data_IF_649886462816
#
_entry.id   IF_649886462816
#
_cell.length_a   1.000
_cell.length_b   1.000
_cell.length_c   1.000
_cell.angle_alpha   90.00
_cell.angle_beta   90.00
_cell.angle_gamma   90.00
#
_symmetry.space_group_name_H-M   'P 1'
#
loop_
_entity.id
_entity.type
_entity.pdbx_description
1 polymer ?
#
# COMPACT_ATOMS: atom_id res chain seq x y z
N UNK A 1 -9.37 -5.23 -14.62
CA UNK A 1 -10.14 -6.21 -15.82
C UNK A 1 -11.39 -6.14 -15.86
N UNK A 2 -11.95 -6.41 -16.89
CA UNK A 2 -13.22 -6.75 -17.41
C UNK A 2 -14.06 -7.98 -17.18
N UNK A 3 -14.87 -7.95 -16.85
CA UNK A 3 -15.10 -9.20 -15.99
C UNK A 3 -16.08 -10.10 -17.26
N UNK A 4 -14.95 -10.84 -18.02
CA UNK A 4 -15.33 -12.15 -19.44
C UNK A 4 -16.20 -12.88 -19.15
N UNK A 5 -16.79 -13.41 -17.77
CA UNK A 5 -17.95 -14.60 -17.79
C UNK A 5 -17.94 -14.14 -16.13
N UNK A 6 -19.58 -14.96 -16.07
CA UNK A 6 -19.34 -14.88 -14.14
C UNK A 6 -19.05 -16.51 -14.16
N UNK A 7 -18.81 -16.55 -12.81
CA UNK A 7 -18.49 -17.61 -11.60
C UNK A 7 -19.63 -18.90 -11.94
N UNK A 8 -19.20 -20.23 -12.21
CA UNK A 8 -20.27 -20.77 -12.27
C UNK A 8 -20.09 -22.10 -11.92
N UNK A 9 -20.98 -22.98 -11.15
CA UNK A 9 -20.77 -24.35 -10.42
C UNK A 9 -19.67 -24.96 -11.09
N UNK A 10 -19.93 -24.98 -12.62
CA UNK A 10 -18.76 -26.24 -13.39
C UNK A 10 -17.33 -25.56 -12.98
N UNK A 11 -17.45 -24.24 -12.81
CA UNK A 11 -16.04 -23.81 -12.83
C UNK A 11 -15.34 -24.44 -10.96
N UNK A 12 -16.35 -24.81 -10.38
CA UNK A 12 -16.48 -25.11 -8.92
C UNK A 12 -16.40 -26.61 -8.62
N UNK A 13 -16.29 -27.18 -9.61
CA UNK A 13 -17.05 -28.78 -9.72
C UNK A 13 -16.09 -29.64 -8.50
N UNK A 14 -15.08 -29.29 -8.24
CA UNK A 14 -14.29 -30.31 -7.52
C UNK A 14 -14.32 -29.24 -5.76
N UNK A 15 -14.74 -28.00 -5.90
CA UNK A 15 -15.36 -27.86 -4.06
C UNK A 15 -16.41 -28.02 -4.03
N UNK A 16 -17.58 -28.98 -4.41
CA UNK A 16 -18.82 -29.32 -4.29
C UNK A 16 -19.21 -30.17 -3.24
N UNK A 17 -17.56 -30.99 -3.15
CA UNK A 17 -17.62 -31.99 -2.31
C UNK A 17 -17.26 -31.49 -0.71
N UNK A 18 -18.01 -32.08 0.19
CA UNK A 18 -18.32 -32.04 1.74
C UNK A 18 -16.91 -31.86 2.37
N UNK A 19 -16.29 -32.81 2.00
CA UNK A 19 -15.07 -33.38 2.44
C UNK A 19 -13.69 -32.64 2.54
N UNK A 20 -13.82 -31.36 1.32
CA UNK A 20 -12.60 -30.43 1.13
C UNK A 20 -12.79 -29.12 2.42
N UNK A 21 -11.54 -29.28 3.16
CA UNK A 21 -11.50 -29.07 4.67
C UNK A 21 -11.28 -27.51 4.16
N UNK A 22 -11.78 -26.39 5.07
CA UNK A 22 -11.69 -24.86 4.78
C UNK A 22 -10.40 -24.33 4.96
N UNK A 23 -9.44 -24.87 5.56
CA UNK A 23 -8.14 -24.88 5.46
C UNK A 23 -7.52 -24.58 4.20
N UNK A 24 -8.16 -24.66 3.21
CA UNK A 24 -7.69 -24.50 1.61
C UNK A 24 -7.70 -22.79 1.01
N UNK A 25 -8.56 -22.39 1.74
CA UNK A 25 -9.39 -21.13 1.67
C UNK A 25 -8.95 -19.83 2.69
N UNK A 26 -7.72 -20.20 3.55
CA UNK A 26 -7.14 -19.30 4.60
C UNK A 26 -5.81 -19.13 3.98
N UNK A 27 -6.16 -18.32 2.87
CA UNK A 27 -4.75 -17.40 1.92
C UNK A 27 -5.12 -16.45 3.16
N UNK A 28 -3.53 -15.66 3.00
CA UNK A 28 -3.61 -14.71 4.20
C UNK A 28 -4.19 -13.41 3.52
N UNK A 29 -4.95 -12.53 4.72
CA UNK A 29 -5.11 -11.10 3.83
C UNK A 29 -4.20 -10.08 4.15
N UNK A 30 -3.72 -10.03 2.62
CA UNK A 30 -3.19 -9.01 2.40
C UNK A 30 -3.47 -7.49 2.83
N UNK A 31 -3.14 -6.86 3.48
CA UNK A 31 -3.20 -5.54 3.87
C UNK A 31 -1.96 -4.74 3.27
N UNK A 32 -2.96 -3.29 2.79
CA UNK A 32 -1.94 -2.08 2.13
C UNK A 32 -0.73 -1.99 2.88
N UNK A 33 1.04 -1.95 2.77
CA UNK A 33 1.63 -1.64 3.30
C UNK A 33 1.89 -0.64 3.60
N UNK A 34 1.77 0.57 2.45
CA UNK A 34 1.46 1.98 3.20
C UNK A 34 0.67 2.24 3.94
N UNK A 35 -0.65 1.70 4.36
CA UNK A 35 -1.40 1.91 5.04
C UNK A 35 -0.67 1.21 6.58
N UNK A 36 -0.21 0.58 7.15
CA UNK A 36 0.42 0.20 8.05
C UNK A 36 1.46 0.99 9.22
N UNK A 37 2.24 1.74 7.68
CA UNK A 37 3.45 2.85 8.09
C UNK A 37 2.97 4.18 8.09
N UNK A 38 1.90 4.46 7.01
CA UNK A 38 1.55 5.77 7.32
C UNK A 38 0.45 6.37 8.08
N UNK A 39 0.39 7.78 8.58
CA UNK A 39 -0.45 8.19 9.77
C UNK A 39 -1.74 8.03 9.29
N UNK A 40 -2.99 7.28 9.77
CA UNK A 40 -4.22 7.52 9.41
C UNK A 40 -5.00 8.96 10.15
N UNK A 41 -5.57 9.21 9.23
CA UNK A 41 -6.27 10.76 9.74
C UNK A 41 -7.78 10.25 9.11
N UNK A 42 -8.68 11.09 10.16
CA UNK A 42 -10.20 10.61 10.22
C UNK A 42 -10.55 11.50 8.64
N UNK A 43 -11.38 11.46 8.18
CA UNK A 43 -11.84 11.66 6.41
C UNK A 43 -13.02 11.35 6.16
N UNK A 44 -13.71 12.55 5.98
CA UNK A 44 -15.05 12.83 5.47
C UNK A 44 -15.37 13.08 4.44
N UNK A 45 -16.89 12.72 3.73
CA UNK A 45 -17.28 12.86 2.49
C UNK A 45 -16.43 14.05 1.84
N UNK A 46 -16.78 15.24 2.52
CA UNK A 46 -16.37 16.43 1.78
C UNK A 46 -14.77 16.41 1.61
N UNK A 47 -14.15 15.68 2.03
CA UNK A 47 -12.37 15.88 1.84
C UNK A 47 -12.09 16.28 3.60
N UNK A 48 -11.04 16.76 3.82
CA UNK A 48 -10.28 17.14 5.11
C UNK A 48 -8.83 18.21 4.39
N UNK A 49 -9.32 19.26 5.61
CA UNK A 49 -8.05 20.31 4.97
C UNK A 49 -7.24 20.39 6.34
N UNK A 50 -5.75 19.81 5.34
CA UNK A 50 -4.90 19.44 6.81
C UNK A 50 -3.68 20.04 6.85
N UNK A 51 -3.84 21.20 7.77
CA UNK A 51 -2.11 22.52 7.83
C UNK A 51 -1.29 21.76 7.72
N UNK A 52 0.11 22.18 6.56
CA UNK A 52 1.07 22.02 6.40
C UNK A 52 1.85 23.23 6.33
N UNK A 53 3.04 23.47 7.04
CA UNK A 53 4.02 24.10 7.83
C UNK A 53 5.16 23.91 6.75
N UNK A 54 5.01 25.06 6.03
CA UNK A 54 5.64 25.30 4.74
C UNK A 54 7.31 25.92 5.29
N UNK A 55 7.42 27.24 6.07
CA UNK A 55 8.39 27.89 6.34
C UNK A 55 8.35 27.67 8.01
N UNK A 56 9.50 27.19 8.17
CA UNK A 56 9.47 27.31 10.24
C UNK A 56 10.54 28.35 10.81
N UNK A 57 9.64 28.57 11.84
CA UNK A 57 9.87 30.29 12.43
C UNK A 57 11.61 29.98 12.81
N UNK A 58 12.91 31.05 12.83
CA UNK A 58 14.01 30.90 12.80
C UNK A 58 14.14 31.71 14.16
N UNK A 59 15.24 30.93 15.16
CA UNK A 59 15.18 32.05 15.92
C UNK A 59 16.81 32.26 16.13
N UNK A 60 17.40 33.37 17.06
CA UNK A 60 19.00 33.85 16.80
C UNK A 60 18.85 34.74 18.18
N UNK A 61 20.05 34.71 18.65
CA UNK A 61 20.84 34.80 19.91
C UNK A 61 20.92 36.74 19.76
N UNK A 62 20.65 36.80 20.60
CA UNK A 62 20.46 38.56 20.76
C UNK A 62 21.14 39.25 22.14
N UNK A 63 21.90 40.38 21.96
CA UNK A 63 22.76 40.46 23.33
C UNK A 63 21.48 41.48 23.91
N UNK A 64 21.91 42.05 25.15
CA UNK A 64 21.34 42.70 25.98
C UNK A 64 21.07 43.79 25.36
N UNK A 65 19.55 44.10 25.22
CA UNK A 65 19.13 45.78 24.46
C UNK A 65 19.11 45.65 23.12
N UNK A 66 19.24 44.46 22.12
CA UNK A 66 19.46 44.37 20.81
C UNK A 66 18.35 44.04 20.07
N UNK A 67 17.93 44.75 19.29
CA UNK A 67 16.56 44.44 18.60
C UNK A 67 16.82 42.69 18.20
N UNK A 68 15.26 42.31 18.20
CA UNK A 68 14.57 41.09 18.47
C UNK A 68 14.48 40.93 16.94
N UNK A 69 15.09 39.92 15.99
CA UNK A 69 15.03 39.66 14.79
C UNK A 69 12.98 39.57 14.27
N UNK A 70 12.83 39.68 13.44
CA UNK A 70 11.17 38.92 13.43
C UNK A 70 11.19 37.85 12.38
N UNK A 71 10.70 36.58 12.70
CA UNK A 71 10.50 35.53 11.96
C UNK A 71 8.86 35.16 11.66
N UNK A 72 8.76 34.23 10.38
CA UNK A 72 7.38 34.10 10.61
C UNK A 72 7.40 32.69 9.57
N UNK A 73 6.32 31.77 10.14
CA UNK A 73 5.93 30.61 10.12
C UNK A 73 4.91 30.96 8.76
N UNK A 74 4.97 30.16 7.69
CA UNK A 74 4.37 29.78 6.81
C UNK A 74 3.58 28.66 6.92
N UNK A 75 2.48 28.37 6.52
CA UNK A 75 1.29 27.61 6.62
C UNK A 75 0.85 27.54 5.57
N UNK A 76 0.33 26.25 4.88
CA UNK A 76 -0.67 26.03 3.37
C UNK A 76 -1.10 25.04 3.34
N UNK A 77 -2.66 25.28 3.21
CA UNK A 77 -3.70 24.13 3.18
C UNK A 77 -3.87 23.14 2.61
N UNK A 78 -3.23 21.89 2.77
CA UNK A 78 -3.95 20.97 1.65
C UNK A 78 -5.15 20.13 1.76
N UNK A 79 -5.47 19.67 0.72
CA UNK A 79 -7.00 18.95 0.97
C UNK A 79 -6.44 17.33 0.44
N UNK A 80 -6.98 16.53 1.45
CA UNK A 80 -7.23 15.33 1.23
C UNK A 80 -8.76 15.09 0.48
N UNK A 81 -9.01 14.79 -0.54
CA UNK A 81 -10.26 14.40 -1.04
C UNK A 81 -10.30 12.80 -1.05
N UNK A 82 -11.88 12.60 -0.87
CA UNK A 82 -12.20 10.98 -1.06
C UNK A 82 -11.94 10.27 -2.36
N UNK A 83 -11.53 9.46 -2.84
CA UNK A 83 -11.97 8.74 -4.26
C UNK A 83 -12.53 7.45 -3.67
N UNK A 84 -13.25 6.86 -4.70
CA UNK A 84 -13.79 5.81 -4.65
C UNK A 84 -13.20 4.59 -5.31
N UNK A 85 -13.44 3.58 -5.07
CA UNK A 85 -12.95 2.31 -5.55
C UNK A 85 -14.06 1.41 -5.53
N UNK A 86 -13.96 0.62 -6.63
CA UNK A 86 -15.98 -0.57 -6.70
C UNK A 86 -15.15 -1.69 -7.61
N UNK A 87 -15.51 -2.85 -6.95
CA UNK A 87 -15.31 -4.09 -7.57
C UNK A 87 -16.91 -4.74 -8.05
N UNK A 88 -16.95 -4.76 -8.40
CA UNK A 88 -18.29 -5.96 -8.94
C UNK A 88 -18.14 -7.43 -9.44
N UNK A 89 -18.59 -8.59 -8.22
CA UNK A 89 -18.18 -9.85 -8.60
C UNK A 89 -19.47 -10.70 -8.63
N UNK A 90 -19.70 -11.25 -10.11
CA UNK A 90 -20.75 -11.91 -10.34
C UNK A 90 -20.89 -13.35 -10.34
N UNK A 91 -21.48 -14.03 -9.39
CA UNK A 91 -21.41 -15.52 -9.05
C UNK A 91 -23.46 -16.12 -9.64
N UNK A 92 -22.88 -17.18 -9.97
CA UNK A 92 -24.65 -18.27 -10.02
C UNK A 92 -25.17 -18.39 -9.10
N UNK A 93 -26.58 -18.42 -8.71
CA UNK A 93 -27.04 -18.69 -7.66
C UNK A 93 -27.04 -19.71 -7.03
N UNK A 94 -26.88 -20.76 -8.10
CA UNK A 94 -26.53 -22.13 -7.34
C UNK A 94 -24.67 -22.14 -6.22
N UNK A 95 -24.27 -21.23 -6.88
CA UNK A 95 -22.58 -21.44 -6.05
C UNK A 95 -22.85 -20.71 -4.93
N UNK A 96 -24.06 -19.52 -4.94
CA UNK A 96 -24.30 -19.15 -3.52
C UNK A 96 -25.28 -20.16 -2.41
N UNK A 97 -26.23 -20.48 -2.76
CA UNK A 97 -26.92 -21.37 -2.34
C UNK A 97 -25.76 -22.42 -1.67
N UNK A 98 -24.71 -23.02 -2.57
CA UNK A 98 -24.16 -24.26 -1.91
C UNK A 98 -22.92 -23.68 -1.32
N UNK A 99 -22.72 -22.37 -1.66
CA UNK A 99 -21.62 -21.55 -0.80
C UNK A 99 -20.16 -23.21 -0.58
N UNK A 100 -19.67 -23.79 -1.46
CA UNK A 100 -18.55 -24.83 -1.21
C UNK A 100 -17.20 -23.52 -0.90
N UNK A 101 -16.79 -24.34 0.29
CA UNK A 101 -15.96 -24.06 0.95
C UNK A 101 -16.03 -22.71 1.67
N UNK A 102 -16.94 -22.40 1.90
CA UNK A 102 -17.01 -20.87 2.39
C UNK A 102 -17.37 -19.58 1.35
N UNK A 103 -17.66 -19.89 0.01
CA UNK A 103 -16.80 -19.19 -0.80
C UNK A 103 -16.93 -17.74 -0.88
N UNK A 104 -18.10 -17.34 -0.20
CA UNK A 104 -18.56 -16.25 -0.21
C UNK A 104 -17.93 -15.33 0.66
N UNK A 105 -17.27 -15.85 1.85
CA UNK A 105 -16.61 -15.08 2.75
C UNK A 105 -15.53 -14.61 1.92
N UNK A 106 -14.78 -16.27 1.43
CA UNK A 106 -13.50 -15.87 0.24
C UNK A 106 -13.32 -14.80 -0.15
N UNK A 107 -14.23 -14.27 -1.11
CA UNK A 107 -14.48 -13.58 -2.24
C UNK A 107 -14.55 -12.31 -1.49
N UNK A 108 -15.46 -12.28 -0.27
CA UNK A 108 -15.75 -10.43 0.52
C UNK A 108 -13.68 -10.46 0.87
N UNK A 109 -13.03 -11.45 1.32
CA UNK A 109 -11.58 -10.96 1.71
C UNK A 109 -10.83 -10.79 0.54
N UNK A 110 -10.78 -11.42 -0.92
CA UNK A 110 -10.32 -11.17 -2.26
C UNK A 110 -10.50 -9.99 -2.67
N UNK A 111 -11.61 -9.47 -2.58
CA UNK A 111 -12.35 -8.09 -2.78
C UNK A 111 -11.34 -7.43 -2.15
N UNK A 112 -11.56 -7.41 -0.66
CA UNK A 112 -10.97 -6.52 0.12
C UNK A 112 -9.00 -6.27 0.24
N UNK A 113 -8.56 -7.32 -0.37
CA UNK A 113 -7.40 -7.64 -0.89
C UNK A 113 -6.87 -6.79 -1.90
N UNK A 114 -7.71 -6.93 -3.42
CA UNK A 114 -7.89 -6.35 -4.27
C UNK A 114 -7.73 -4.73 -4.24
N UNK A 115 -8.54 -4.48 -3.06
CA UNK A 115 -8.86 -2.90 -2.73
C UNK A 115 -7.03 -2.24 -1.84
N UNK A 116 -6.16 -2.50 -1.42
CA UNK A 116 -5.57 -2.47 -0.66
C UNK A 116 -4.38 -2.61 -2.00
N UNK A 117 -4.45 -3.49 -2.57
CA UNK A 117 -2.89 -3.38 -3.57
C UNK A 117 -3.63 -2.11 -4.51
N UNK A 118 -4.52 -2.16 -4.98
CA UNK A 118 -4.72 -1.03 -5.88
C UNK A 118 -4.75 0.28 -5.07
N UNK A 119 -4.79 0.39 -3.83
CA UNK A 119 -4.31 1.58 -3.03
C UNK A 119 -2.96 2.20 -3.13
N UNK A 120 -2.29 0.43 -2.77
CA UNK A 120 -0.98 0.36 -3.07
C UNK A 120 -0.20 0.65 -4.15
N UNK A 121 -0.64 0.74 -5.40
CA UNK A 121 -0.21 0.66 -6.84
C UNK A 121 -0.90 2.40 -7.02
N UNK A 122 -1.11 2.91 -6.61
CA UNK A 122 -1.68 4.11 -6.66
C UNK A 122 -0.83 5.19 -6.12
N UNK A 123 -0.34 4.77 -4.30
CA UNK A 123 0.32 5.45 -4.07
C UNK A 123 1.72 5.26 -3.83
N UNK A 124 2.15 4.27 -4.49
CA UNK A 124 3.46 4.31 -4.44
C UNK A 124 4.12 4.49 -6.11
N UNK A 125 3.39 3.67 -6.77
CA UNK A 125 3.98 3.89 -8.49
C UNK A 125 3.19 4.99 -8.93
N UNK A 126 1.74 5.44 -8.57
CA UNK A 126 1.18 6.43 -9.36
C UNK A 126 0.21 6.06 -10.49
N UNK A 127 0.26 3.85 -10.36
CA UNK A 127 -0.55 3.88 -11.66
C UNK A 127 -2.22 3.98 -10.73
N UNK A 128 -2.83 4.51 -12.06
CA UNK A 128 -4.09 4.68 -12.29
C UNK A 128 -4.38 5.93 -11.07
N UNK A 129 -3.58 6.37 -10.79
CA UNK A 129 -3.64 7.09 -9.90
C UNK A 129 -4.58 8.31 -9.74
N UNK A 130 -5.96 8.10 -8.38
CA UNK A 130 -6.87 9.11 -8.47
C UNK A 130 -6.15 10.72 -7.54
N UNK A 131 -5.23 10.32 -6.89
CA UNK A 131 -5.13 11.33 -5.58
C UNK A 131 -4.09 12.38 -6.73
N UNK A 132 -4.02 12.35 -7.89
CA UNK A 132 -3.16 13.50 -8.58
C UNK A 132 -1.98 13.18 -8.70
N UNK A 133 -1.76 13.78 -10.01
CA UNK A 133 -0.24 13.90 -10.77
C UNK A 133 0.98 14.29 -9.72
N UNK A 134 2.08 13.08 -9.33
CA UNK A 134 3.28 13.09 -8.45
C UNK A 134 3.02 13.54 -7.16
N UNK A 135 1.41 12.79 -6.35
CA UNK A 135 1.47 12.32 -5.17
C UNK A 135 1.99 10.96 -4.40
N UNK A 136 2.49 10.25 -5.99
CA UNK A 136 3.13 9.08 -5.46
C UNK A 136 4.30 8.87 -4.97
N UNK A 137 5.01 7.77 -3.97
CA UNK A 137 5.49 8.01 -3.31
C UNK A 137 7.32 7.97 -4.20
N UNK A 138 7.44 6.99 -5.02
CA UNK A 138 8.10 6.55 -6.31
C UNK A 138 8.40 7.91 -7.21
N UNK A 139 7.86 8.92 -7.25
CA UNK A 139 7.91 10.32 -7.88
C UNK A 139 9.00 10.84 -7.53
N UNK A 140 9.70 10.75 -6.17
CA UNK A 140 10.95 11.35 -5.52
C UNK A 140 11.96 11.70 -6.75
N UNK A 141 13.10 12.47 -7.03
CA UNK A 141 14.04 12.16 -7.38
C UNK A 141 15.41 11.51 -6.70
N UNK A 142 14.95 11.41 -5.35
CA UNK A 142 16.27 10.56 -5.00
C UNK A 142 15.92 8.99 -5.22
N UNK A 143 16.90 8.67 -5.79
CA UNK A 143 16.84 7.38 -6.47
C UNK A 143 18.43 6.87 -5.39
N UNK A 144 18.20 5.23 -4.88
CA UNK A 144 19.61 4.55 -4.68
C UNK A 144 19.16 2.89 -5.55
N UNK A 145 20.52 2.82 -6.24
CA UNK A 145 20.28 1.18 -6.69
C UNK A 145 20.83 -0.14 -5.83
N UNK A 146 19.82 -0.65 -5.48
CA UNK A 146 20.40 -1.71 -4.53
C UNK A 146 21.22 -2.57 -4.99
N UNK A 147 22.02 -3.39 -4.71
CA UNK A 147 23.37 -3.93 -5.32
C UNK A 147 24.45 -3.62 -5.74
N UNK A 148 24.16 -2.04 -5.66
CA UNK A 148 25.40 -1.59 -6.74
C UNK A 148 27.07 -1.98 -5.55
N UNK A 149 26.95 -1.44 -4.26
CA UNK A 149 27.67 -1.64 -3.31
C UNK A 149 28.65 -2.87 -2.89
N UNK A 150 29.96 -2.95 -3.49
CA UNK A 150 30.81 -4.35 -3.14
C UNK A 150 30.39 -4.70 -1.31
N UNK A 151 30.24 -6.13 -1.47
CA UNK A 151 30.65 -6.58 -0.20
C UNK A 151 31.15 -6.39 0.71
N UNK A 152 32.41 -6.00 0.69
CA UNK A 152 33.30 -5.70 1.33
C UNK A 152 33.38 -4.25 1.57
N UNK A 153 32.49 -3.19 1.30
CA UNK A 153 32.42 -1.81 1.57
C UNK A 153 30.87 -1.52 1.84
N UNK A 154 30.40 -2.61 2.32
CA UNK A 154 28.68 -2.66 2.84
C UNK A 154 27.91 -3.50 2.56
N UNK A 155 28.15 -3.68 1.14
CA UNK A 155 27.02 -4.33 0.20
C UNK A 155 25.99 -3.17 0.36
N UNK A 156 24.54 -4.08 0.17
CA UNK A 156 23.20 -3.51 0.70
C UNK A 156 23.22 -2.92 1.71
N UNK A 157 24.02 -2.63 2.78
CA UNK A 157 23.70 -1.68 4.18
C UNK A 157 24.10 -0.34 3.22
N UNK A 158 25.32 -0.54 2.50
CA UNK A 158 26.26 0.79 2.21
C UNK A 158 25.00 1.53 1.41
N UNK A 159 24.49 0.77 0.52
CA UNK A 159 23.29 1.10 -0.62
C UNK A 159 21.97 2.11 0.49
N UNK A 160 21.58 1.27 1.48
CA UNK A 160 20.96 1.56 1.91
C UNK A 160 20.86 3.02 2.94
N UNK A 161 22.02 3.06 3.48
CA UNK A 161 22.70 4.30 4.39
C UNK A 161 22.89 5.57 3.32
N UNK A 162 23.14 5.03 2.09
CA UNK A 162 23.98 6.16 0.74
C UNK A 162 22.01 6.37 0.70
N UNK A 163 20.75 5.84 1.13
CA UNK A 163 19.37 6.99 0.61
C UNK A 163 19.31 7.48 1.50
N UNK A 164 19.83 7.07 3.33
CA UNK A 164 19.58 7.88 4.54
C UNK A 164 20.55 9.27 4.13
N UNK A 165 21.58 9.19 3.47
CA UNK A 165 22.46 9.71 3.44
C UNK A 165 21.85 11.19 2.69
N UNK A 166 21.28 10.96 1.34
CA UNK A 166 20.64 11.99 0.75
C UNK A 166 19.45 12.41 1.16
N UNK A 167 18.75 11.84 2.32
CA UNK A 167 17.10 12.33 3.28
C UNK A 167 18.13 13.51 3.87
N UNK A 168 19.02 13.13 4.82
CA UNK A 168 19.87 13.72 5.71
C UNK A 168 20.32 15.16 5.20
N UNK A 169 21.27 14.95 4.36
CA UNK A 169 21.78 16.21 3.31
C UNK A 169 20.70 17.13 3.31
N UNK A 170 19.04 16.94 2.63
CA UNK A 170 18.22 17.66 2.44
C UNK A 170 17.37 17.69 4.31
N UNK A 171 17.82 17.61 5.29
CA UNK A 171 17.52 18.17 6.46
C UNK A 171 15.80 17.03 7.09
N UNK A 172 15.81 16.35 5.94
CA UNK A 172 14.55 14.82 6.12
C UNK A 172 15.29 13.78 7.09
N UNK A 173 14.48 13.28 7.53
CA UNK A 173 14.34 12.20 8.20
C UNK A 173 13.53 10.62 7.58
N UNK A 174 14.29 9.82 8.21
CA UNK A 174 13.50 8.43 7.91
C UNK A 174 13.79 8.19 9.06
N UNK A 175 12.40 7.25 8.84
CA UNK A 175 11.57 6.56 10.04
C UNK A 175 10.80 4.90 9.61
N UNK A 176 10.72 4.82 8.08
CA UNK A 176 10.82 3.51 7.82
C UNK A 176 10.82 2.84 6.65
N UNK A 177 11.14 1.64 6.73
CA UNK A 177 11.28 1.27 4.83
C UNK A 177 10.08 0.31 4.55
N UNK A 178 9.32 0.22 3.41
CA UNK A 178 9.04 -0.59 2.64
C UNK A 178 9.50 -0.89 1.40
N UNK A 179 9.84 -2.08 1.29
CA UNK A 179 10.18 -3.42 0.04
C UNK A 179 9.53 -3.98 -0.36
N UNK A 180 9.80 -5.25 -1.56
CA UNK A 180 9.00 -5.93 -1.91
C UNK A 180 9.26 -7.26 -1.70
N UNK A 181 8.48 -8.65 -1.27
CA UNK A 181 9.23 -9.71 -1.06
C UNK A 181 10.62 -10.04 -2.22
N UNK A 182 10.44 -9.84 -3.24
CA UNK A 182 11.74 -9.55 -3.87
C UNK A 182 13.27 -9.27 -3.79
N UNK A 183 13.50 -8.03 -3.03
CA UNK A 183 14.40 -7.79 -2.14
C UNK A 183 14.36 -8.53 -0.78
N UNK A 184 13.85 -9.94 -0.49
CA UNK A 184 14.01 -10.17 0.96
C UNK A 184 15.21 -11.12 1.28
N UNK A 185 15.40 -11.64 0.04
CA UNK A 185 16.80 -12.66 -0.32
C UNK A 185 17.89 -12.42 -0.42
N UNK A 186 18.01 -10.53 -0.82
CA UNK A 186 19.60 -9.86 -0.82
C UNK A 186 19.31 -9.39 0.45
N UNK A 187 18.22 -9.03 1.10
CA UNK A 187 18.57 -8.99 2.39
C UNK A 187 19.20 -9.72 3.42
N UNK A 188 18.79 -11.14 3.30
CA UNK A 188 19.11 -12.07 4.29
C UNK A 188 20.33 -12.63 3.62
N UNK A 189 20.60 -12.31 2.66
CA UNK A 189 22.37 -12.83 2.32
C UNK A 189 23.07 -11.68 2.72
N UNK A 190 22.72 -10.88 3.06
CA UNK A 190 23.73 -9.08 3.97
C UNK A 190 23.66 -9.63 5.21
N UNK A 191 25.27 -10.41 5.36
CA UNK A 191 25.80 -10.42 6.78
C UNK A 191 27.29 -9.25 6.41
N UNK A 192 27.00 -9.46 8.39
CA UNK A 192 28.54 -8.65 8.10
C UNK A 192 29.67 -9.47 8.36
N UNK A 193 31.07 -9.12 8.25
CA UNK A 193 32.40 -9.96 8.99
C UNK A 193 32.50 -10.57 9.60
N UNK A 194 31.26 -11.26 10.22
CA UNK A 194 31.33 -12.08 11.66
C UNK A 194 30.05 -13.23 11.04
N UNK A 195 29.19 -13.03 9.92
CA UNK A 195 28.11 -14.00 9.62
C UNK A 195 27.10 -13.54 10.17
N UNK A 196 27.32 -12.23 10.87
CA UNK A 196 25.92 -11.90 11.30
C UNK A 196 24.31 -11.28 10.63
N UNK A 197 23.34 -11.85 10.13
CA UNK A 197 22.31 -10.71 9.59
C UNK A 197 21.83 -9.24 9.27
N UNK A 198 22.10 -8.70 8.74
CA UNK A 198 21.85 -7.09 8.53
C UNK A 198 20.17 -7.02 8.70
N UNK A 199 19.80 -7.71 8.39
CA UNK A 199 18.39 -7.66 8.46
C UNK A 199 17.75 -8.70 9.70
N UNK A 200 16.71 -7.92 10.41
CA UNK A 200 16.25 -8.71 11.55
C UNK A 200 14.97 -9.21 11.62
N UNK A 201 14.23 -10.14 10.99
CA UNK A 201 12.79 -10.28 11.14
C UNK A 201 12.61 -10.52 12.15
N UNK A 202 10.92 -9.72 12.62
CA UNK A 202 10.38 -9.72 14.00
C UNK A 202 10.06 -11.33 13.59
N UNK A 203 9.23 -11.78 14.82
CA UNK A 203 8.57 -13.20 14.78
C UNK A 203 7.79 -13.01 14.11
N UNK A 204 6.60 -12.99 13.04
CA UNK A 204 5.42 -12.46 12.48
C UNK A 204 4.55 -13.99 13.06
N UNK A 205 3.20 -14.19 13.02
CA UNK A 205 2.70 -15.49 12.58
C UNK A 205 2.10 -15.55 11.51
N UNK A 206 2.54 -17.11 11.42
CA UNK A 206 2.80 -17.42 10.02
C UNK A 206 1.52 -16.88 8.77
N UNK A 207 0.30 -16.83 9.21
CA UNK A 207 -0.29 -16.40 8.84
C UNK A 207 -0.91 -14.34 8.32
N UNK A 208 0.50 -13.54 8.87
CA UNK A 208 0.33 -12.31 8.37
C UNK A 208 1.01 -12.21 7.37
N UNK A 209 0.33 -11.47 6.36
CA UNK A 209 0.56 -10.81 4.83
C UNK A 209 1.17 -10.15 4.68
N UNK A 210 1.81 -9.26 5.66
CA UNK A 210 2.84 -8.34 5.42
C UNK A 210 3.49 -8.30 6.44
N UNK A 211 5.16 -8.57 6.18
CA UNK A 211 6.18 -9.40 7.29
C UNK A 211 6.97 -7.90 7.55
N UNK A 212 7.44 -7.91 8.35
CA UNK A 212 7.67 -6.57 9.43
C UNK A 212 8.83 -7.59 10.32
N UNK A 213 10.07 -6.21 9.68
CA UNK A 213 11.33 -6.17 10.79
C UNK A 213 12.03 -5.15 10.70
N UNK A 214 13.25 -4.94 11.32
CA UNK A 214 14.02 -3.95 11.37
C UNK A 214 15.30 -3.61 10.62
N UNK A 215 15.42 -2.41 9.68
CA UNK A 215 16.31 -2.52 8.74
C UNK A 215 16.96 -0.81 8.98
N UNK A 216 18.09 -1.21 9.33
CA UNK A 216 18.92 0.24 10.21
C UNK A 216 18.71 0.41 11.37
N UNK A 217 17.91 -0.17 12.06
CA UNK A 217 17.40 0.23 13.61
C UNK A 217 15.88 0.86 13.23
N UNK A 218 15.01 0.53 12.16
CA UNK A 218 13.61 1.52 11.94
C UNK A 218 13.21 0.17 11.36
N UNK A 219 11.40 0.29 11.34
CA UNK A 219 10.56 -0.32 10.83
C UNK A 219 10.56 -0.99 9.69
N UNK A 220 10.82 -2.32 9.14
CA UNK A 220 10.67 -2.25 7.59
C UNK A 220 9.45 -3.51 7.34
N UNK A 221 8.53 -3.09 5.99
CA UNK A 221 7.29 -3.81 6.04
C UNK A 221 7.81 -4.28 4.41
N UNK A 222 7.73 -6.02 4.51
CA UNK A 222 8.05 -6.64 3.32
C UNK A 222 6.39 -6.82 2.38
N UNK A 223 6.11 -6.70 1.38
CA UNK A 223 4.74 -7.09 1.04
C UNK A 223 5.39 -7.26 -0.70
N UNK A 224 4.19 -8.17 -1.79
CA UNK A 224 4.51 -8.42 -2.81
C UNK A 224 3.71 -7.49 -3.95
N UNK A 225 3.66 -6.15 -3.14
CA UNK A 225 2.69 -5.06 -3.88
C UNK A 225 3.25 -3.62 -4.17
N UNK A 226 5.08 -3.98 -3.83
CA UNK A 226 5.92 -2.77 -3.71
C UNK A 226 6.86 -3.03 -5.16
N UNK A 227 7.19 -3.83 -5.89
CA UNK A 227 7.23 -4.34 -7.22
C UNK A 227 7.01 -3.32 -8.62
N UNK A 228 7.17 -2.98 -8.81
CA UNK A 228 6.85 -2.67 -10.21
C UNK A 228 7.09 -3.24 -12.04
N UNK A 229 6.98 -4.69 -11.48
CA UNK A 229 7.56 -5.71 -12.32
C UNK A 229 8.83 -6.34 -11.92
N UNK A 230 9.35 -6.69 -12.53
CA UNK A 230 10.73 -7.93 -12.26
C UNK A 230 11.59 -6.73 -13.07
N UNK A 231 11.53 -5.79 -13.74
CA UNK A 231 12.49 -5.66 -14.88
C UNK A 231 13.75 -4.79 -13.99
N UNK A 232 14.76 -4.78 -14.52
CA UNK A 232 15.98 -3.63 -14.15
C UNK A 232 15.84 -2.44 -14.48
N UNK A 233 15.51 -2.09 -12.86
CA UNK A 233 15.25 -0.37 -13.07
C UNK A 233 13.87 -0.13 -12.26
N UNK A 234 13.06 -1.45 -12.35
CA UNK A 234 11.61 -1.30 -11.20
C UNK A 234 12.62 -0.82 -9.71
N UNK A 235 11.21 -0.21 -8.94
CA UNK A 235 11.45 0.22 -7.60
C UNK A 235 11.13 -0.91 -6.97
N UNK A 236 12.09 -1.76 -6.09
CA UNK A 236 11.84 -2.44 -5.24
C UNK A 236 11.53 -2.26 -3.75
N UNK A 237 11.39 -0.77 -3.53
CA UNK A 237 11.43 -0.11 -2.14
C UNK A 237 11.46 1.25 -2.03
N UNK A 238 10.75 1.58 -0.88
CA UNK A 238 10.58 3.29 -0.73
C UNK A 238 11.29 3.15 0.64
N UNK A 239 12.01 4.24 1.37
CA UNK A 239 12.37 4.68 2.28
C UNK A 239 11.80 5.88 2.50
N UNK A 240 11.86 6.28 3.73
CA UNK A 240 11.34 7.87 3.89
C UNK A 240 11.00 8.22 5.46
N UNK A 241 10.35 9.43 5.63
CA UNK A 241 9.36 9.72 6.74
C UNK A 241 7.79 9.38 6.99
N UNK A 242 7.14 8.25 6.74
CA UNK A 242 5.55 8.28 6.50
C UNK A 242 5.20 8.31 7.88
N UNK A 243 5.24 9.72 8.57
CA UNK A 243 5.01 10.37 9.52
C UNK A 243 4.37 11.64 8.50
N UNK A 244 4.66 12.20 7.17
CA UNK A 244 4.38 12.99 6.30
C UNK A 244 3.75 12.59 5.27
N UNK A 245 3.16 10.87 5.28
CA UNK A 245 2.47 10.43 4.37
C UNK A 245 0.82 10.17 5.62
N UNK A 246 0.06 10.83 4.63
CA UNK A 246 -1.19 10.43 5.49
C UNK A 246 -1.89 9.97 4.74
N UNK A 247 -2.94 9.26 5.31
CA UNK A 247 -4.35 8.12 4.36
C UNK A 247 -5.70 8.15 5.14
N UNK A 248 -7.03 8.24 4.91
CA UNK A 248 -7.83 8.32 5.55
C UNK A 248 -8.77 7.50 4.70
N UNK A 249 -9.90 7.07 5.37
CA UNK A 249 -11.32 6.07 4.93
C UNK A 249 -12.09 7.16 5.11
N UNK A 250 -13.29 6.91 4.09
CA UNK A 250 -14.90 7.54 4.62
C UNK A 250 -15.67 6.06 4.67
N UNK A 251 -15.65 5.41 6.38
CA UNK A 251 -16.51 4.26 6.75
C UNK A 251 -15.15 3.31 6.31
N UNK A 252 -16.04 2.20 5.68
CA UNK A 252 -15.61 0.54 5.58
C UNK A 252 -15.71 0.66 4.38
N UNK A 253 -15.42 -0.65 3.92
CA UNK A 253 -15.97 -1.42 2.82
C UNK A 253 -17.32 -1.85 2.88
N UNK A 254 -18.14 -1.33 1.70
CA UNK A 254 -19.37 -1.51 1.79
C UNK A 254 -19.65 -2.25 1.11
N UNK A 255 -20.29 -3.38 0.91
CA UNK A 255 -20.97 -4.58 0.44
C UNK A 255 -22.36 -5.05 0.08
N UNK A 256 -22.92 -4.88 -1.46
CA UNK A 256 -24.55 -4.82 -1.61
C UNK A 256 -24.56 -6.02 -2.47
N UNK A 257 -25.57 -6.68 -2.41
CA UNK A 257 -26.03 -7.56 -3.30
C UNK A 257 -26.85 -7.41 -3.97
N UNK A 258 -26.77 -7.97 -5.06
CA UNK A 258 -28.27 -7.91 -6.24
C UNK A 258 -28.54 -8.83 -7.00
N UNK A 259 -30.03 -9.60 -6.83
CA UNK A 259 -30.26 -10.23 -7.77
C UNK A 259 -31.11 -10.23 -9.37
N UNK A 260 -30.98 -8.62 -9.20
CA UNK A 260 -32.24 -8.22 -10.21
C UNK A 260 -31.76 -7.15 -10.98
N UNK A 261 -30.51 -6.94 -10.75
CA UNK A 261 -30.02 -5.39 -11.89
C UNK A 261 -29.35 -6.31 -12.93
N UNK A 262 -28.94 -5.37 -13.72
CA UNK A 262 -28.20 -5.86 -14.91
C UNK A 262 -26.63 -5.24 -15.09
N UNK A 263 -26.08 -6.38 -15.25
CA UNK A 263 -24.71 -5.60 -15.34
C UNK A 263 -23.76 -6.17 -16.75
N UNK A 264 -22.85 -5.68 -16.98
CA UNK A 264 -21.85 -5.82 -17.99
C UNK A 264 -21.15 -6.62 -17.81
N UNK A 265 -20.99 -7.82 -18.40
CA UNK A 265 -19.90 -9.11 -18.76
C UNK A 265 -19.88 -9.06 -20.00
N UNK A 266 -18.35 -9.11 -19.64
CA UNK A 266 -17.72 -9.39 -21.23
C UNK A 266 -18.24 -8.41 -22.65
N UNK A 267 -18.53 -7.31 -21.88
CA UNK A 267 -18.85 -6.43 -22.82
C UNK A 267 -20.47 -6.14 -23.64
N UNK A 268 -20.85 -7.35 -22.78
CA UNK A 268 -22.81 -7.40 -23.23
C UNK A 268 -23.53 -7.14 -21.92
N UNK A 269 -24.64 -6.40 -22.15
CA UNK A 269 -25.81 -6.42 -21.08
C UNK A 269 -26.02 -7.85 -20.56
N UNK A 270 -25.94 -8.33 -18.98
CA UNK A 270 -27.18 -9.25 -18.94
C UNK A 270 -27.50 -9.21 -17.49
N UNK A 271 -29.09 -9.84 -17.69
CA UNK A 271 -30.17 -9.57 -16.62
C UNK A 271 -29.36 -10.71 -15.88
N UNK A 272 -29.27 -10.25 -14.45
CA UNK A 272 -28.90 -11.11 -13.54
C UNK A 272 -29.96 -12.56 -13.20
N UNK A 273 -31.63 -11.48 -13.47
CA UNK A 273 -32.55 -12.68 -13.05
C UNK A 273 -32.96 -13.55 -14.24
N UNK A 274 -32.52 -13.08 -15.39
CA UNK A 274 -32.87 -13.88 -16.20
C UNK A 274 -31.75 -14.89 -16.58
N UNK A 275 -30.56 -14.66 -16.06
CA UNK A 275 -29.18 -15.98 -15.96
C UNK A 275 -29.36 -16.86 -14.64
N UNK A 276 -29.88 -16.45 -13.84
CA UNK A 276 -30.02 -16.85 -12.41
C UNK A 276 -28.56 -16.92 -11.63
N UNK A 277 -28.07 -15.28 -11.81
CA UNK A 277 -26.94 -14.83 -11.33
C UNK A 277 -27.27 -14.11 -9.95
N UNK A 278 -26.32 -13.68 -9.45
CA UNK A 278 -26.03 -13.14 -7.94
C UNK A 278 -24.67 -12.09 -8.17
N UNK A 279 -24.91 -10.51 -8.24
CA UNK A 279 -23.90 -9.85 -8.31
C UNK A 279 -23.29 -9.26 -6.25
N UNK A 280 -22.54 -9.11 -6.17
CA UNK A 280 -21.65 -8.56 -5.35
C UNK A 280 -21.16 -7.13 -5.44
N UNK A 281 -21.49 -6.31 -5.12
CA UNK A 281 -20.77 -4.95 -4.78
C UNK A 281 -20.11 -4.99 -4.52
N UNK A 282 -18.66 -4.29 -4.36
CA UNK A 282 -18.11 -3.57 -2.91
C UNK A 282 -17.50 -1.97 -3.38
N UNK A 283 -17.70 -1.20 -2.66
CA UNK A 283 -17.16 -0.08 -2.42
C UNK A 283 -16.48 0.54 -1.69
N UNK A 284 -15.47 0.75 -1.87
CA UNK A 284 -14.76 1.91 -0.48
C UNK A 284 -14.14 3.52 -1.24
N UNK A 285 -13.88 4.08 -0.40
CA UNK A 285 -13.94 5.74 -0.41
C UNK A 285 -12.55 5.85 0.53
N UNK A 286 -11.31 6.20 -0.30
CA UNK A 286 -9.95 6.33 0.37
C UNK A 286 -9.35 7.51 0.14
N UNK A 287 -8.91 8.61 1.16
CA UNK A 287 -8.03 9.53 0.75
C UNK A 287 -6.26 9.63 0.67
N UNK A 288 -5.51 10.37 0.13
CA UNK A 288 -4.23 10.26 0.22
C UNK A 288 -3.49 11.55 0.25
N UNK A 289 -2.37 11.94 1.24
CA UNK A 289 -2.22 13.19 0.88
C UNK A 289 -0.50 12.72 0.92
N UNK A 290 0.61 13.19 0.47
CA UNK A 290 1.68 13.72 1.29
C UNK A 290 2.28 14.94 1.18
N UNK A 291 2.92 15.18 2.46
CA UNK A 291 3.77 17.12 2.15
C UNK A 291 4.15 17.03 1.25
N UNK A 292 5.12 15.99 0.98
CA UNK A 292 6.73 16.67 -0.07
C UNK A 292 6.81 15.30 -1.06
N UNK A 293 7.43 14.72 -1.62
CA UNK A 293 8.19 13.74 -2.42
C UNK A 293 9.66 13.52 -1.67
N UNK A 294 9.75 14.53 -1.33
CA UNK A 294 11.48 15.27 -0.54
C UNK A 294 11.59 14.39 0.42
N UNK A 295 10.76 14.00 1.22
CA UNK A 295 10.79 13.13 1.84
C UNK A 295 11.19 11.57 1.87
N UNK A 296 11.60 10.95 0.86
CA UNK A 296 11.58 9.95 0.89
C UNK A 296 12.14 9.66 -0.20
N UNK A 297 13.11 8.02 -0.35
CA UNK A 297 13.92 7.71 -1.17
C UNK A 297 13.42 6.09 -1.88
N UNK A 298 13.56 6.03 -3.05
CA UNK A 298 13.46 4.98 -3.74
C UNK A 298 14.53 3.84 -4.05
N UNK A 299 14.47 2.60 -3.72
CA UNK A 299 15.44 1.71 -4.03
C UNK A 299 14.92 1.07 -5.23
#
# INVERSE_FOLDING_TARGET
MAITAATKTSNLAGFIRPEIAQAYFAEVQKASVVQSLARQVPLSVSGEAIPVLTEKPTASWVEEGAKKPTTQAGLTMKTMTPKKIAAIAVVSAEVVRANPGNYMEVLRQEIAESFARAFDDAVIHGTSNPFGVGTNLASTSKAVKLGTSPANKGGIFADLNSGLDLLVKDKKKLNGFVFDDVAEPLFNASVDANGRPLFVPEPTVATAAVRSGTVLGRPASFADTVANGTATGSVVGIGGDFSKALWGTVGGINFDVSTESTVTIGNQLVSLWENNLVAIRAEAEFGWLIESNAHFVKY
#
